data_IF_336626670568
#
_entry.id   IF_336626670568
#
_cell.length_a   1.000
_cell.length_b   1.000
_cell.length_c   1.000
_cell.angle_alpha   90.00
_cell.angle_beta   90.00
_cell.angle_gamma   90.00
#
_symmetry.space_group_name_H-M   'P 1'
#
loop_
_entity.id
_entity.type
_entity.pdbx_description
1 polymer ?
#
# COMPACT_ATOMS: atom_id res chain seq x y z
N UNK A 1 28.55 -12.71 40.26
CA UNK A 1 28.13 -13.55 41.45
C UNK A 1 28.75 -13.36 42.83
N UNK A 2 28.79 -13.72 44.06
CA UNK A 2 29.17 -13.38 44.86
C UNK A 2 30.29 -14.43 45.10
N UNK A 3 31.74 -13.90 45.23
CA UNK A 3 33.11 -14.43 45.98
C UNK A 3 33.14 -15.00 47.09
N UNK A 4 33.59 -16.24 47.51
CA UNK A 4 33.77 -16.55 48.89
C UNK A 4 35.35 -16.71 49.07
N UNK A 5 36.02 -15.51 49.89
CA UNK A 5 37.25 -15.84 50.02
C UNK A 5 37.17 -16.47 51.78
N UNK A 6 38.34 -17.03 51.72
CA UNK A 6 38.76 -17.88 52.96
C UNK A 6 40.34 -17.50 53.75
N UNK A 7 41.08 -17.89 54.51
CA UNK A 7 41.99 -18.22 55.32
C UNK A 7 41.93 -19.57 55.63
N UNK A 8 41.37 -20.64 55.50
CA UNK A 8 41.05 -21.36 56.82
C UNK A 8 42.30 -22.33 56.69
N UNK A 9 43.07 -21.92 55.63
CA UNK A 9 44.52 -22.84 55.86
C UNK A 9 45.61 -22.18 56.20
N UNK A 10 45.55 -20.64 56.68
CA UNK A 10 46.75 -19.86 57.40
C UNK A 10 46.67 -20.33 58.80
N UNK A 11 48.22 -20.60 59.31
CA UNK A 11 48.47 -20.82 60.28
C UNK A 11 49.70 -20.11 60.65
N UNK A 12 50.10 -19.48 62.01
CA UNK A 12 51.52 -19.60 62.91
C UNK A 12 52.13 -20.95 63.21
N UNK A 13 53.20 -20.84 63.00
CA UNK A 13 54.20 -21.59 62.88
C UNK A 13 54.17 -22.60 64.80
N UNK A 14 54.64 -20.77 65.51
CA UNK A 14 54.88 -21.23 66.71
C UNK A 14 53.10 -20.49 67.54
N UNK A 15 51.98 -21.17 67.02
CA UNK A 15 50.41 -20.71 67.69
C UNK A 15 50.20 -19.48 67.91
N UNK A 16 51.10 -18.32 67.55
CA UNK A 16 50.47 -17.08 67.74
C UNK A 16 48.89 -16.67 67.44
N UNK A 17 48.47 -15.61 67.95
CA UNK A 17 47.22 -14.99 67.17
C UNK A 17 47.40 -14.48 66.04
N UNK A 18 46.87 -15.09 64.83
CA UNK A 18 46.88 -14.42 63.73
C UNK A 18 45.67 -12.86 63.45
N UNK A 19 45.82 -11.87 62.83
CA UNK A 19 45.07 -11.06 62.23
C UNK A 19 44.75 -11.06 60.96
N UNK A 20 43.84 -10.86 59.77
CA UNK A 20 43.48 -10.42 58.54
C UNK A 20 43.34 -9.24 57.82
N UNK A 21 43.61 -8.90 56.97
CA UNK A 21 43.20 -8.05 56.27
C UNK A 21 43.65 -7.90 54.62
N UNK A 22 42.17 -7.88 54.13
CA UNK A 22 41.78 -8.51 52.74
C UNK A 22 41.99 -6.45 51.80
N UNK A 23 42.70 -6.98 50.74
CA UNK A 23 42.58 -5.71 49.99
C UNK A 23 42.45 -6.30 48.80
N UNK A 24 41.51 -5.15 48.28
CA UNK A 24 41.46 -5.22 46.25
C UNK A 24 42.02 -4.27 45.99
N UNK A 25 42.74 -4.00 44.89
CA UNK A 25 43.59 -3.24 43.82
C UNK A 25 42.48 -1.80 43.61
N UNK A 26 41.36 -2.56 43.13
CA UNK A 26 40.03 -1.17 42.61
C UNK A 26 38.94 -0.84 43.85
N UNK A 27 39.22 -1.38 45.41
CA UNK A 27 37.96 -1.14 45.89
C UNK A 27 38.65 -1.13 47.23
N UNK A 28 39.75 -1.26 47.71
CA UNK A 28 40.56 -1.16 48.76
C UNK A 28 40.45 -2.58 49.37
N UNK A 29 39.99 -2.22 50.89
CA UNK A 29 39.89 -3.25 51.79
C UNK A 29 38.66 -3.44 52.15
N UNK A 30 38.70 -4.65 52.00
CA UNK A 30 37.41 -5.31 51.60
C UNK A 30 37.14 -6.61 53.06
N UNK A 31 37.80 -6.38 54.00
CA UNK A 31 37.50 -7.23 55.18
C UNK A 31 38.74 -7.83 55.79
N UNK A 32 38.63 -7.87 57.45
CA UNK A 32 39.24 -7.94 57.99
C UNK A 32 39.00 -9.64 58.82
N UNK A 33 37.97 -10.25 58.82
CA UNK A 33 37.45 -11.64 58.94
C UNK A 33 38.65 -12.58 58.00
N UNK A 34 38.46 -13.72 59.03
CA UNK A 34 39.18 -14.87 58.27
C UNK A 34 38.52 -15.62 56.78
N UNK A 35 37.05 -15.44 57.06
CA UNK A 35 36.48 -15.86 55.92
C UNK A 35 35.26 -14.49 55.63
N UNK A 36 34.71 -14.30 54.17
CA UNK A 36 34.00 -13.87 53.65
C UNK A 36 33.25 -13.82 52.36
N UNK A 37 31.84 -13.28 52.03
CA UNK A 37 31.42 -13.46 50.58
C UNK A 37 31.65 -11.95 50.28
N UNK A 38 31.93 -11.74 48.82
CA UNK A 38 31.85 -9.86 48.51
C UNK A 38 31.45 -10.53 46.92
N UNK A 39 30.80 -9.45 46.46
CA UNK A 39 30.44 -9.14 44.86
C UNK A 39 31.84 -8.03 44.46
N UNK A 40 32.49 -8.46 43.41
CA UNK A 40 33.65 -7.03 43.53
C UNK A 40 33.39 -6.70 42.06
N UNK A 41 33.50 -5.46 41.86
CA UNK A 41 33.26 -4.74 40.78
C UNK A 41 33.52 -5.15 39.42
N UNK A 42 33.57 -4.47 37.87
CA UNK A 42 34.20 -4.64 37.46
C UNK A 42 35.36 -4.28 37.03
N UNK A 43 36.42 -5.34 36.67
CA UNK A 43 37.72 -4.59 36.23
C UNK A 43 38.64 -5.77 36.78
N UNK A 44 39.72 -5.37 36.63
CA UNK A 44 41.14 -6.73 37.11
C UNK A 44 41.25 -6.04 38.62
N UNK A 45 40.97 -7.36 39.53
CA UNK A 45 41.41 -7.03 40.72
C UNK A 45 43.02 -8.03 41.33
N UNK A 46 43.52 -6.97 41.54
CA UNK A 46 44.46 -8.05 42.44
C UNK A 46 44.01 -7.75 44.20
N UNK A 47 43.84 -9.30 44.55
CA UNK A 47 43.12 -9.42 45.86
C UNK A 47 44.68 -10.02 46.47
N UNK A 48 44.92 -9.01 47.62
CA UNK A 48 46.00 -9.20 48.54
C UNK A 48 45.50 -9.67 49.93
N UNK A 49 45.59 -10.93 50.39
CA UNK A 49 45.79 -11.49 51.82
C UNK A 49 46.86 -10.79 52.65
N UNK A 50 46.67 -10.16 53.59
CA UNK A 50 47.76 -9.41 54.47
C UNK A 50 47.48 -10.25 55.76
N UNK A 51 48.32 -11.22 56.31
CA UNK A 51 48.17 -11.74 57.70
C UNK A 51 49.87 -10.62 58.63
N UNK A 52 48.84 -10.61 60.13
CA UNK A 52 49.94 -10.09 61.11
C UNK A 52 49.58 -11.16 62.17
N UNK A 53 50.81 -11.79 63.22
CA UNK A 53 50.91 -11.96 63.90
C UNK A 53 50.84 -10.77 65.34
N UNK A 54 50.63 -11.08 66.67
CA UNK A 54 50.55 -10.37 67.85
C UNK A 54 52.27 -9.38 68.00
N UNK A 55 52.98 -10.25 67.11
CA UNK A 55 54.52 -9.55 67.06
C UNK A 55 54.88 -8.55 66.19
N UNK A 56 53.71 -8.22 65.72
CA UNK A 56 53.65 -7.33 64.33
C UNK A 56 54.53 -8.06 63.37
N UNK A 57 54.81 -9.11 62.87
CA UNK A 57 55.49 -10.05 61.91
C UNK A 57 53.88 -9.84 60.93
N UNK A 58 54.52 -10.01 59.43
CA UNK A 58 53.87 -9.87 58.44
C UNK A 58 53.78 -11.10 56.93
N UNK A 59 53.24 -11.07 56.88
CA UNK A 59 53.27 -12.00 55.50
C UNK A 59 52.39 -11.32 54.64
N UNK A 60 52.33 -11.95 53.07
CA UNK A 60 50.98 -11.17 52.22
C UNK A 60 51.36 -12.11 51.27
N UNK A 61 49.92 -12.49 50.66
CA UNK A 61 49.71 -13.59 48.95
C UNK A 61 48.97 -12.83 48.48
N UNK A 62 48.81 -12.99 47.22
CA UNK A 62 48.04 -12.04 46.21
C UNK A 62 47.68 -13.64 45.11
N UNK A 63 45.92 -13.17 44.84
CA UNK A 63 45.54 -13.62 43.30
C UNK A 63 44.92 -12.59 42.30
N UNK A 64 44.99 -12.87 41.25
CA UNK A 64 44.48 -11.99 40.29
C UNK A 64 43.03 -12.50 40.02
N UNK A 65 42.02 -11.70 40.08
CA UNK A 65 41.11 -11.85 40.08
C UNK A 65 40.45 -10.86 38.91
N UNK A 66 40.00 -11.50 37.72
CA UNK A 66 38.83 -10.86 36.67
C UNK A 66 37.64 -11.00 36.57
N UNK A 67 36.98 -9.89 37.01
CA UNK A 67 35.71 -9.98 36.99
C UNK A 67 35.06 -8.86 35.13
N UNK A 68 34.36 -9.82 34.43
CA UNK A 68 34.04 -9.75 33.40
C UNK A 68 32.61 -8.43 33.71
N UNK A 69 33.08 -7.28 32.63
CA UNK A 69 31.49 -6.78 32.49
C UNK A 69 30.11 -7.99 32.42
N UNK A 70 28.60 -7.69 32.62
CA UNK A 70 27.47 -8.09 32.59
C UNK A 70 27.50 -7.89 31.27
N UNK A 71 27.90 -7.78 30.00
CA UNK A 71 27.28 -6.68 28.57
C UNK A 71 25.93 -7.42 28.95
N UNK A 72 25.08 -6.54 28.06
CA UNK A 72 23.84 -6.44 27.41
C UNK A 72 23.84 -7.49 26.09
N UNK A 73 22.54 -8.12 26.87
CA UNK A 73 22.70 -9.56 25.32
C UNK A 73 21.17 -8.84 24.68
N UNK A 74 21.72 -8.71 23.36
CA UNK A 74 20.12 -8.05 22.60
C UNK A 74 20.42 -9.23 21.73
N UNK A 75 18.89 -9.69 21.60
CA UNK A 75 18.56 -10.14 20.65
C UNK A 75 17.70 -9.99 19.38
N UNK A 76 17.91 -10.17 18.31
CA UNK A 76 16.78 -9.93 17.64
C UNK A 76 16.00 -11.08 16.84
N UNK A 77 14.74 -11.27 17.57
CA UNK A 77 14.22 -12.07 17.32
C UNK A 77 13.31 -12.30 16.96
N UNK A 78 12.51 -11.39 15.84
CA UNK A 78 11.76 -10.98 14.78
C UNK A 78 12.50 -10.27 13.64
N UNK A 79 12.35 -10.60 12.61
CA UNK A 79 12.43 -10.18 11.38
C UNK A 79 11.56 -10.26 10.21
N UNK A 80 11.06 -9.30 9.66
CA UNK A 80 9.83 -9.09 9.19
C UNK A 80 8.96 -8.16 7.98
N UNK A 81 8.49 -8.56 6.85
CA UNK A 81 8.40 -7.37 5.52
C UNK A 81 7.40 -7.25 6.09
N UNK A 82 6.77 -5.61 6.37
CA UNK A 82 5.07 -5.49 6.55
C UNK A 82 4.98 -5.05 4.66
N UNK A 83 4.19 -6.69 4.35
CA UNK A 83 4.04 -7.01 2.85
C UNK A 83 2.85 -5.87 2.61
N UNK A 84 1.84 -5.53 3.27
CA UNK A 84 0.72 -4.76 3.55
C UNK A 84 1.41 -3.09 3.03
N UNK A 85 2.76 -2.74 3.19
CA UNK A 85 3.36 -1.33 2.87
C UNK A 85 4.21 -1.85 2.07
N UNK A 86 4.36 -2.69 1.91
CA UNK A 86 6.30 -2.99 1.11
C UNK A 86 6.02 -2.89 -0.81
N UNK A 87 5.10 -2.20 -1.19
CA UNK A 87 4.68 -2.34 -2.33
C UNK A 87 4.04 -0.62 -2.63
N UNK A 88 4.24 -0.38 -1.23
CA UNK A 88 3.63 1.47 -1.88
C UNK A 88 4.71 2.08 -2.50
N UNK A 89 5.21 2.07 -3.95
CA UNK A 89 6.80 2.83 -4.71
C UNK A 89 8.08 2.36 -3.94
N UNK A 90 7.94 0.83 -4.43
CA UNK A 90 8.84 0.29 -4.05
C UNK A 90 9.80 0.35 -2.61
N UNK A 91 8.94 0.93 -1.69
CA UNK A 91 9.39 1.06 -0.54
C UNK A 91 9.22 -0.36 0.62
N UNK A 92 10.20 -0.80 1.13
CA UNK A 92 10.09 -1.54 1.84
C UNK A 92 10.04 -1.50 3.53
N UNK A 93 9.07 -1.61 4.25
CA UNK A 93 9.64 -2.02 5.41
C UNK A 93 9.54 -3.08 6.06
N UNK A 94 10.65 -2.47 6.82
CA UNK A 94 11.52 -3.20 7.80
C UNK A 94 11.47 -3.81 9.50
N UNK A 95 10.74 -4.69 9.83
CA UNK A 95 10.68 -4.57 11.76
C UNK A 95 11.44 -5.43 11.64
N UNK A 96 12.44 -4.95 12.89
CA UNK A 96 13.55 -5.76 13.91
C UNK A 96 12.81 -5.88 15.20
N UNK A 97 12.53 -7.05 15.95
CA UNK A 97 12.19 -7.06 17.00
C UNK A 97 13.17 -7.38 17.90
N UNK A 98 13.74 -6.19 18.73
CA UNK A 98 15.20 -6.15 19.65
C UNK A 98 14.86 -6.71 21.01
N UNK A 99 15.35 -7.22 21.83
CA UNK A 99 15.09 -7.78 23.30
C UNK A 99 16.49 -7.24 24.00
N UNK A 100 16.37 -6.54 25.07
CA UNK A 100 17.46 -7.42 25.97
C UNK A 100 17.31 -7.54 26.77
N UNK A 101 18.02 -8.90 27.21
CA UNK A 101 17.98 -10.29 28.19
C UNK A 101 18.98 -9.61 29.31
N UNK A 102 20.03 -8.96 28.89
CA UNK A 102 21.39 -8.56 29.65
C UNK A 102 20.49 -7.49 30.73
N UNK A 103 21.44 -6.62 31.35
CA UNK A 103 21.94 -5.14 32.20
C UNK A 103 21.08 -4.12 31.30
N UNK A 104 21.48 -3.29 32.19
CA UNK A 104 20.84 -2.31 31.60
C UNK A 104 22.12 -1.17 31.49
N UNK A 105 22.10 -0.84 30.16
CA UNK A 105 23.87 0.21 29.77
C UNK A 105 23.22 1.45 30.26
N UNK A 106 24.56 2.68 30.72
CA UNK A 106 24.35 3.80 30.38
C UNK A 106 24.21 4.13 29.15
N UNK A 107 24.60 3.60 27.90
CA UNK A 107 24.38 4.01 26.75
C UNK A 107 23.85 3.10 25.47
N UNK A 108 23.24 3.69 24.84
CA UNK A 108 22.10 2.78 23.75
C UNK A 108 23.21 2.34 22.56
N UNK A 109 22.12 1.15 22.11
CA UNK A 109 22.97 0.60 21.12
C UNK A 109 22.49 0.92 19.76
N UNK A 110 23.11 0.71 19.18
CA UNK A 110 23.29 0.87 17.40
C UNK A 110 22.29 0.14 16.67
N UNK A 111 21.00 -0.15 16.58
CA UNK A 111 20.79 -1.06 15.42
C UNK A 111 20.62 -0.42 13.87
N UNK A 112 21.78 -1.51 13.18
CA UNK A 112 21.96 -1.29 12.18
C UNK A 112 20.73 -2.05 10.40
N UNK A 113 20.28 -1.00 9.91
CA UNK A 113 19.75 -2.09 8.44
C UNK A 113 20.88 -2.26 7.62
N UNK A 114 21.22 -2.85 6.68
CA UNK A 114 21.99 -3.06 6.14
C UNK A 114 21.12 -4.02 4.57
N UNK A 115 21.96 -3.58 3.32
CA UNK A 115 21.55 -3.78 2.21
C UNK A 115 22.64 -4.09 1.69
N UNK A 116 22.79 -5.46 1.39
CA UNK A 116 23.53 -6.36 0.72
C UNK A 116 25.07 -5.84 1.71
N UNK A 117 24.83 -6.17 2.35
CA UNK A 117 26.12 -6.02 3.68
C UNK A 117 26.75 -4.78 4.01
N UNK A 118 25.80 -3.42 2.87
CA UNK A 118 26.08 -1.97 3.09
C UNK A 118 25.30 -1.83 4.34
N UNK A 119 25.49 -0.85 5.56
CA UNK A 119 24.50 0.40 6.15
C UNK A 119 24.24 0.98 5.38
N UNK A 120 22.59 1.39 5.30
CA UNK A 120 22.22 1.82 4.45
C UNK A 120 21.01 3.29 5.65
N UNK A 121 21.02 2.35 7.07
CA UNK A 121 20.27 3.39 7.83
C UNK A 121 20.67 2.82 9.28
N UNK A 122 20.67 3.52 10.24
CA UNK A 122 21.03 3.02 11.28
C UNK A 122 20.00 3.43 12.50
N UNK A 123 19.53 3.47 13.51
CA UNK A 123 18.72 3.72 14.91
C UNK A 123 19.55 3.48 15.90
N UNK A 124 19.86 4.15 16.79
CA UNK A 124 19.98 4.26 18.33
C UNK A 124 18.55 3.39 19.22
N UNK A 125 19.06 2.84 19.59
CA UNK A 125 17.91 1.96 20.42
C UNK A 125 18.56 2.28 22.15
N UNK A 126 17.45 2.80 23.27
CA UNK A 126 17.68 2.54 24.70
C UNK A 126 17.48 1.01 24.91
N UNK A 127 18.57 1.09 26.16
CA UNK A 127 18.98 -0.61 26.15
C UNK A 127 18.31 -0.65 27.90
N UNK A 128 16.55 -0.64 28.20
CA UNK A 128 16.10 -1.18 29.27
C UNK A 128 15.65 -2.84 28.95
N UNK A 129 16.27 -3.26 30.54
CA UNK A 129 16.35 -4.48 30.67
C UNK A 129 15.17 -5.15 30.67
N UNK A 130 14.92 -6.67 29.90
CA UNK A 130 13.56 -7.17 29.45
C UNK A 130 12.36 -6.64 28.98
N UNK A 131 12.78 -4.92 27.97
CA UNK A 131 11.48 -4.32 26.92
C UNK A 131 11.64 -5.04 26.06
N UNK A 132 10.68 -4.94 24.85
CA UNK A 132 10.93 -5.28 23.48
C UNK A 132 10.52 -3.94 23.03
N UNK A 133 11.18 -3.72 21.99
CA UNK A 133 11.37 -2.49 21.39
C UNK A 133 11.46 -3.30 19.88
N UNK A 134 10.50 -2.09 19.08
CA UNK A 134 10.29 -2.90 17.50
C UNK A 134 10.87 -1.41 17.02
N UNK A 135 11.94 -2.17 16.27
CA UNK A 135 12.56 -0.76 15.55
C UNK A 135 12.22 -1.01 13.96
N UNK A 136 11.71 -0.15 13.07
CA UNK A 136 10.89 -0.10 11.81
C UNK A 136 12.28 0.96 11.15
N UNK A 137 12.64 0.02 9.80
CA UNK A 137 13.17 0.94 9.01
C UNK A 137 12.53 0.95 7.77
N UNK A 138 12.73 1.84 7.13
CA UNK A 138 12.15 2.52 5.58
C UNK A 138 13.16 2.34 4.17
N UNK A 139 13.32 1.60 3.79
CA UNK A 139 13.90 1.20 2.29
C UNK A 139 13.34 1.45 1.23
N UNK A 140 13.97 2.21 0.21
CA UNK A 140 13.46 1.97 -1.20
C UNK A 140 15.11 1.18 -2.01
N UNK A 141 14.27 -0.09 -2.44
CA UNK A 141 14.44 -1.01 -3.38
C UNK A 141 14.88 -0.39 -4.65
N UNK A 142 16.30 -0.99 -4.47
CA UNK A 142 16.89 -0.88 -6.49
C UNK A 142 17.31 -2.11 -6.93
N UNK A 143 16.34 -2.83 -7.56
CA UNK A 143 16.32 -3.97 -8.46
C UNK A 143 16.11 -5.34 -7.87
N UNK A 144 16.19 -6.13 -8.39
CA UNK A 144 15.46 -7.72 -8.76
C UNK A 144 16.12 -8.44 -7.33
N UNK A 145 17.02 -8.26 -6.37
CA UNK A 145 16.94 -8.84 -5.53
C UNK A 145 18.01 -8.10 -4.30
N UNK A 146 17.18 -8.08 -3.04
CA UNK A 146 18.27 -7.77 -1.84
C UNK A 146 18.36 -8.59 -0.96
N UNK A 147 19.71 -8.38 -0.26
CA UNK A 147 20.20 -9.12 1.19
C UNK A 147 19.75 -8.10 1.98
N UNK A 148 18.64 -8.50 3.20
CA UNK A 148 18.44 -7.55 3.75
C UNK A 148 19.13 -8.11 5.01
N UNK A 149 19.88 -7.47 6.12
CA UNK A 149 20.36 -7.99 7.44
C UNK A 149 19.93 -6.91 8.07
N UNK A 150 19.59 -6.92 9.66
CA UNK A 150 19.76 -6.11 10.90
C UNK A 150 20.74 -6.83 11.77
N UNK A 151 21.91 -6.00 11.91
CA UNK A 151 22.82 -6.09 13.09
C UNK A 151 22.48 -5.17 14.42
N UNK A 152 22.80 -5.82 15.90
CA UNK A 152 23.16 -4.49 16.64
C UNK A 152 24.81 -4.18 16.82
N UNK A 153 24.83 -3.31 16.74
CA UNK A 153 26.33 -2.92 17.41
C UNK A 153 26.23 -2.67 18.50
N UNK A 154 27.14 -3.09 19.41
CA UNK A 154 27.91 -2.46 20.45
C UNK A 154 27.76 -1.03 20.73
N UNK A 155 27.03 -0.36 21.90
CA UNK A 155 27.70 0.82 22.59
C UNK A 155 29.12 0.36 23.13
N UNK A 156 29.50 1.55 23.79
CA UNK A 156 31.22 1.38 24.56
C UNK A 156 30.80 0.16 25.37
N UNK A 157 30.15 -0.04 26.02
CA UNK A 157 29.73 -1.47 26.92
C UNK A 157 29.03 -2.67 26.65
N UNK A 158 28.62 -2.51 25.52
CA UNK A 158 27.80 -3.57 24.82
C UNK A 158 28.57 -4.87 24.18
N UNK A 159 28.43 -6.19 24.26
CA UNK A 159 28.75 -7.22 23.77
C UNK A 159 28.56 -8.08 21.95
N UNK A 160 27.71 -7.29 21.72
CA UNK A 160 26.99 -8.16 20.33
C UNK A 160 27.02 -7.46 19.21
N UNK A 161 27.36 -8.19 18.29
CA UNK A 161 27.08 -8.11 16.98
C UNK A 161 26.31 -9.30 16.60
N UNK A 162 25.21 -9.51 17.01
CA UNK A 162 23.90 -10.41 15.84
C UNK A 162 23.92 -10.52 14.94
N UNK A 163 23.21 -10.90 13.43
CA UNK A 163 22.99 -10.75 12.67
C UNK A 163 21.79 -11.19 11.74
N UNK A 164 20.58 -10.74 11.89
CA UNK A 164 19.59 -11.80 11.52
C UNK A 164 19.36 -10.84 9.90
N UNK A 165 19.30 -12.05 9.07
CA UNK A 165 18.83 -11.79 7.65
C UNK A 165 17.56 -12.40 7.24
N UNK A 166 17.15 -11.79 6.11
CA UNK A 166 15.91 -11.73 4.94
C UNK A 166 16.33 -12.00 3.75
N UNK A 167 15.63 -12.44 3.12
CA UNK A 167 15.50 -12.18 1.29
C UNK A 167 14.68 -11.30 0.92
N UNK A 168 15.15 -10.25 -0.21
CA UNK A 168 12.88 -9.68 -0.72
C UNK A 168 13.76 -10.28 -2.07
N UNK A 169 12.71 -10.12 -2.80
CA UNK A 169 13.36 -9.48 -4.49
C UNK A 169 12.05 -9.11 -4.46
N UNK A 170 12.77 -7.78 -5.21
CA UNK A 170 11.52 -6.65 -5.56
C UNK A 170 11.76 -6.25 -7.05
N UNK A 171 11.36 -6.42 -7.97
CA UNK A 171 10.75 -6.33 -9.04
C UNK A 171 11.08 -4.80 -9.89
N UNK A 172 11.81 -4.11 -10.55
CA UNK A 172 11.68 -2.64 -10.78
C UNK A 172 10.48 -2.62 -11.06
N UNK A 173 9.73 -1.19 -11.02
CA UNK A 173 8.42 -0.41 -11.68
C UNK A 173 8.63 -0.95 -13.02
N UNK A 174 7.96 -1.32 -13.57
CA UNK A 174 7.71 -1.01 -15.30
C UNK A 174 6.31 -0.25 -15.60
N UNK A 175 6.63 1.08 -15.67
CA UNK A 175 5.18 2.63 -16.39
C UNK A 175 4.05 1.09 -16.79
N UNK A 176 3.20 1.70 -17.08
CA UNK A 176 1.83 1.21 -17.88
C UNK A 176 2.36 1.31 -19.10
N UNK A 177 1.50 0.34 -20.02
CA UNK A 177 1.69 -0.01 -21.11
C UNK A 177 0.08 0.67 -21.91
N UNK A 178 0.17 1.63 -22.41
CA UNK A 178 -0.90 2.23 -23.58
C UNK A 178 -1.23 1.86 -24.66
N UNK A 179 -2.18 1.08 -25.34
CA UNK A 179 -2.42 0.72 -26.07
C UNK A 179 -4.01 2.03 -26.95
N UNK A 180 -4.29 2.30 -27.65
CA UNK A 180 -5.45 3.17 -27.77
C UNK A 180 -6.01 2.86 -29.06
N UNK A 181 -7.41 3.13 -28.97
CA UNK A 181 -8.40 3.46 -30.13
C UNK A 181 -9.24 4.16 -30.66
N UNK A 182 -9.71 5.02 -31.38
CA UNK A 182 -10.68 6.09 -31.30
C UNK A 182 -11.89 5.37 -32.50
N UNK A 183 -13.17 5.39 -32.28
CA UNK A 183 -14.29 5.45 -32.98
C UNK A 183 -15.29 6.39 -33.35
N UNK A 184 -15.97 6.85 -34.08
CA UNK A 184 -15.79 6.91 -35.18
C UNK A 184 -14.19 7.61 -35.84
N UNK A 185 -14.12 7.08 -36.71
CA UNK A 185 -12.45 7.88 -37.43
C UNK A 185 -13.08 9.45 -38.00
N UNK A 186 -14.21 9.47 -38.11
CA UNK A 186 -14.13 11.04 -38.43
C UNK A 186 -15.33 11.25 -38.04
N UNK A 187 -14.91 12.40 -36.87
CA UNK A 187 -15.73 13.13 -35.84
C UNK A 187 -16.29 13.78 -36.29
N UNK A 188 -17.98 14.21 -35.28
CA UNK A 188 -19.10 14.90 -36.00
C UNK A 188 -19.74 15.65 -34.44
N UNK A 189 -19.87 16.80 -34.77
CA UNK A 189 -20.58 17.74 -32.93
C UNK A 189 -21.68 16.80 -32.83
N UNK A 190 -21.87 16.83 -31.66
CA UNK A 190 -23.03 15.87 -30.50
C UNK A 190 -22.93 14.56 -31.09
N UNK A 191 -21.94 13.97 -31.59
CA UNK A 191 -22.20 12.53 -31.96
C UNK A 191 -20.54 12.01 -31.18
N UNK A 192 -21.26 10.81 -30.60
CA UNK A 192 -20.42 9.79 -29.18
C UNK A 192 -18.77 9.48 -30.13
N UNK A 193 -17.67 9.82 -29.42
CA UNK A 193 -17.09 9.13 -29.82
C UNK A 193 -16.21 8.65 -28.46
N UNK A 194 -15.92 7.24 -28.87
CA UNK A 194 -15.50 5.97 -28.49
C UNK A 194 -13.75 5.83 -27.86
N UNK A 195 -13.63 6.50 -26.96
CA UNK A 195 -12.03 6.06 -26.77
C UNK A 195 -11.90 4.93 -25.96
N UNK A 196 -11.13 3.78 -26.73
CA UNK A 196 -10.77 2.90 -25.82
C UNK A 196 -9.24 2.56 -25.65
N UNK A 197 -9.16 1.85 -24.39
CA UNK A 197 -7.92 1.59 -24.20
C UNK A 197 -7.96 -0.08 -24.18
N UNK A 198 -7.12 -0.62 -25.33
CA UNK A 198 -6.54 -2.16 -25.11
C UNK A 198 -5.15 -2.09 -24.25
N UNK A 199 -4.44 -1.19 -24.07
CA UNK A 199 -3.64 -1.14 -23.21
C UNK A 199 -3.75 -1.25 -21.74
N UNK A 200 -3.47 -2.29 -21.27
CA UNK A 200 -3.92 -2.18 -19.66
C UNK A 200 -2.97 -3.12 -18.80
N UNK A 201 -1.23 -3.27 -19.10
CA UNK A 201 -0.13 -4.23 -19.08
C UNK A 201 0.38 -3.34 -18.26
N UNK A 202 0.35 -3.68 -17.08
CA UNK A 202 2.27 -3.76 -16.01
C UNK A 202 2.73 -4.99 -16.06
N UNK A 203 4.07 -4.92 -16.77
CA UNK A 203 4.84 -6.32 -16.42
C UNK A 203 4.81 -6.67 -14.59
N UNK A 204 4.76 -6.15 -14.23
CA UNK A 204 4.45 -6.40 -12.52
C UNK A 204 3.43 -7.11 -12.34
N UNK A 205 2.38 -6.40 -12.54
CA UNK A 205 0.75 -7.25 -12.07
C UNK A 205 0.35 -5.60 -11.44
N UNK A 206 0.66 -4.70 -11.44
CA UNK A 206 0.38 -3.41 -10.44
C UNK A 206 -1.41 -3.34 -10.88
N UNK A 207 -1.87 -2.64 -9.87
CA UNK A 207 -3.52 -1.90 -9.70
C UNK A 207 -3.17 -1.10 -10.93
N UNK A 208 -4.08 -0.13 -11.84
CA UNK A 208 -4.03 0.86 -12.81
C UNK A 208 -4.89 1.25 -12.61
N UNK A 209 -4.80 2.26 -12.37
CA UNK A 209 -5.74 4.07 -12.66
C UNK A 209 -5.72 5.17 -13.81
N UNK A 210 -6.53 5.40 -14.47
CA UNK A 210 -6.52 5.92 -15.77
C UNK A 210 -7.60 7.54 -15.01
N UNK A 211 -6.98 8.45 -16.14
CA UNK A 211 -7.59 9.78 -15.88
C UNK A 211 -7.46 10.44 -17.53
N UNK A 212 -8.68 10.40 -17.85
CA UNK A 212 -8.59 11.13 -19.57
C UNK A 212 -9.15 12.48 -19.21
N UNK A 213 -8.52 13.25 -20.12
CA UNK A 213 -8.47 14.84 -20.13
C UNK A 213 -9.15 14.91 -21.75
N UNK A 214 -10.48 15.23 -22.10
CA UNK A 214 -10.85 15.23 -23.17
C UNK A 214 -10.31 16.83 -24.53
N UNK A 215 -10.04 17.60 -23.87
CA UNK A 215 -9.30 18.77 -24.32
C UNK A 215 -10.26 19.71 -24.01
N UNK A 216 -10.97 19.78 -23.94
CA UNK A 216 -12.60 21.01 -23.75
C UNK A 216 -12.99 20.85 -22.40
N UNK A 217 -12.38 20.52 -21.07
CA UNK A 217 -12.79 20.89 -20.32
C UNK A 217 -13.53 19.68 -19.33
N UNK A 218 -13.77 18.33 -20.28
CA UNK A 218 -14.51 17.21 -19.64
C UNK A 218 -13.42 16.16 -19.29
N UNK A 219 -13.61 15.45 -18.21
CA UNK A 219 -12.79 14.45 -17.83
C UNK A 219 -13.63 12.82 -17.50
N UNK A 220 -12.57 11.81 -18.00
CA UNK A 220 -13.58 10.30 -17.27
C UNK A 220 -12.43 9.70 -16.38
N UNK A 221 -12.45 8.63 -15.69
CA UNK A 221 -11.70 7.63 -14.77
C UNK A 221 -11.78 6.83 -15.11
N UNK A 222 -12.56 5.83 -16.40
CA UNK A 222 -13.07 4.84 -16.85
C UNK A 222 -11.70 4.02 -17.51
N UNK A 223 -11.26 2.66 -17.57
CA UNK A 223 -10.46 2.19 -18.63
C UNK A 223 -10.97 2.93 -20.14
N UNK A 224 -12.24 2.38 -20.81
CA UNK A 224 -12.44 2.99 -21.58
C UNK A 224 -13.66 3.72 -21.63
N UNK A 225 -13.82 4.76 -22.50
CA UNK A 225 -14.71 5.72 -22.11
C UNK A 225 -15.47 6.14 -23.52
N UNK A 226 -17.09 6.61 -23.39
CA UNK A 226 -17.50 7.86 -24.59
C UNK A 226 -17.79 9.05 -23.99
N UNK A 227 -17.24 9.98 -25.23
CA UNK A 227 -17.30 11.42 -24.82
C UNK A 227 -18.23 11.99 -25.84
N UNK A 228 -18.93 13.49 -26.19
CA UNK A 228 -19.47 14.24 -27.01
C UNK A 228 -18.74 15.60 -27.06
N UNK A 229 -18.80 15.98 -28.09
CA UNK A 229 -17.66 17.30 -28.60
C UNK A 229 -19.24 18.46 -28.76
N UNK A 230 -19.68 19.26 -28.34
CA UNK A 230 -20.52 20.25 -28.71
C UNK A 230 -20.46 20.97 -29.47
N UNK A 231 -19.18 21.34 -29.91
CA UNK A 231 -18.20 22.71 -30.46
C UNK A 231 -17.33 22.01 -32.10
N UNK A 232 -17.48 22.17 -33.14
CA UNK A 232 -16.43 21.81 -33.95
C UNK A 232 -14.82 22.42 -33.68
N UNK A 233 -14.02 21.74 -33.57
CA UNK A 233 -12.50 22.38 -33.34
C UNK A 233 -11.25 21.12 -33.61
N UNK A 234 -10.06 21.58 -33.28
CA UNK A 234 -8.99 20.40 -32.77
C UNK A 234 -8.60 20.48 -31.42
N UNK A 235 -9.18 19.27 -30.73
CA UNK A 235 -9.21 19.09 -29.27
C UNK A 235 -7.62 17.79 -29.06
N UNK A 236 -6.68 18.06 -28.36
CA UNK A 236 -5.87 17.29 -27.42
C UNK A 236 -6.88 16.44 -26.40
N UNK A 237 -6.29 15.67 -26.45
CA UNK A 237 -6.95 14.36 -25.74
C UNK A 237 -5.88 13.50 -24.66
N UNK A 238 -5.95 13.51 -23.68
CA UNK A 238 -4.92 13.22 -22.68
C UNK A 238 -5.37 12.02 -21.93
N UNK A 239 -4.29 10.61 -22.27
CA UNK A 239 -4.73 9.38 -21.13
C UNK A 239 -3.28 9.72 -20.33
N UNK A 240 -4.15 9.46 -19.11
CA UNK A 240 -2.88 9.25 -18.06
C UNK A 240 -3.33 7.97 -17.25
N UNK A 241 -2.09 6.80 -17.49
CA UNK A 241 -2.65 5.65 -16.62
C UNK A 241 -1.40 5.53 -15.57
N UNK A 242 -1.74 5.12 -14.64
CA UNK A 242 -0.44 5.56 -13.04
C UNK A 242 -1.21 3.93 -12.64
N UNK A 243 0.30 2.65 -12.34
CA UNK A 243 0.51 2.22 -11.20
C UNK A 243 0.05 2.20 -9.49
N UNK A 244 -0.01 1.15 -9.28
CA UNK A 244 0.46 1.47 -7.80
C UNK A 244 1.38 1.97 -7.19
N UNK A 245 2.51 1.59 -7.98
CA UNK A 245 3.82 2.12 -7.51
C UNK A 245 4.12 3.48 -8.29
N UNK A 246 3.53 4.37 -8.52
CA UNK A 246 3.43 5.73 -9.41
C UNK A 246 4.05 5.40 -10.40
N UNK A 247 4.13 4.52 -11.17
CA UNK A 247 4.66 4.56 -12.74
C UNK A 247 3.32 4.87 -13.85
N UNK A 248 3.79 6.56 -14.30
CA UNK A 248 3.14 6.50 -15.37
C UNK A 248 3.27 6.47 -16.68
N UNK A 249 2.57 6.64 -17.87
CA UNK A 249 2.28 6.85 -18.74
C UNK A 249 1.31 7.53 -19.24
N UNK A 250 1.93 8.84 -19.88
CA UNK A 250 1.14 9.77 -20.46
C UNK A 250 0.93 9.25 -21.59
N UNK A 251 -0.42 9.47 -22.59
CA UNK A 251 -0.26 9.84 -24.07
C UNK A 251 -1.28 10.67 -24.86
N UNK A 252 -1.36 11.03 -25.68
CA UNK A 252 -2.16 12.16 -26.16
C UNK A 252 -2.33 12.02 -27.33
N UNK A 253 -3.47 12.62 -27.94
CA UNK A 253 -4.07 12.32 -29.29
C UNK A 253 -4.75 13.49 -29.38
N UNK A 254 -4.46 14.00 -30.97
CA UNK A 254 -4.71 15.09 -31.61
C UNK A 254 -6.19 14.56 -32.54
N UNK A 255 -7.28 15.50 -32.03
CA UNK A 255 -8.32 14.78 -32.65
C UNK A 255 -9.08 16.16 -33.46
N UNK A 256 -9.74 15.81 -34.80
CA UNK A 256 -10.37 17.36 -35.17
C UNK A 256 -12.35 16.63 -35.30
N UNK A 257 -12.89 17.67 -34.61
CA UNK A 257 -14.20 18.22 -34.78
C UNK A 257 -15.12 18.30 -35.75
N UNK A 258 -15.60 17.95 -36.59
CA UNK A 258 -16.51 18.82 -37.85
C UNK A 258 -17.67 18.87 -37.54
N UNK A 259 -18.31 19.99 -37.96
CA UNK A 259 -19.93 20.22 -37.89
C UNK A 259 -20.48 19.13 -38.98
N UNK A 260 -21.63 18.78 -38.63
CA UNK A 260 -22.21 17.94 -38.89
C UNK A 260 -22.52 18.64 -40.94
N UNK A 261 -21.98 17.33 -41.84
CA UNK A 261 -22.43 18.69 -42.96
C UNK A 261 -23.73 18.82 -43.86
N UNK A 262 -23.97 19.92 -43.71
CA UNK A 262 -25.41 20.78 -44.04
C UNK A 262 -26.31 19.92 -45.43
N UNK A 263 -26.86 19.13 -45.22
CA UNK A 263 -27.50 18.28 -46.31
C UNK A 263 -28.42 19.47 -47.15
N UNK A 264 -27.40 19.54 -48.01
CA UNK A 264 -27.64 20.46 -49.41
C UNK A 264 -29.02 20.36 -50.26
N UNK A 265 -29.53 19.02 -49.46
CA UNK A 265 -31.16 18.53 -50.08
C UNK A 265 -32.29 19.70 -49.94
N UNK A 266 -31.85 20.92 -48.99
CA UNK A 266 -32.59 21.76 -48.87
C UNK A 266 -32.59 23.23 -50.06
N UNK A 267 -31.52 23.40 -50.86
CA UNK A 267 -31.18 24.00 -51.97
C UNK A 267 -31.79 24.35 -53.02
N UNK A 268 -32.36 22.56 -53.73
CA UNK A 268 -33.17 22.19 -54.89
C UNK A 268 -34.45 22.66 -54.92
N UNK A 269 -35.05 23.04 -53.60
CA UNK A 269 -36.04 23.46 -54.11
C UNK A 269 -36.39 25.13 -54.60
N UNK A 270 -35.70 25.91 -54.43
CA UNK A 270 -36.34 27.13 -54.94
C UNK A 270 -35.97 27.84 -56.09
N UNK A 271 -35.08 26.76 -57.24
CA UNK A 271 -34.54 26.87 -58.33
C UNK A 271 -36.00 26.26 -59.36
N UNK A 272 -36.41 24.76 -58.73
CA UNK A 272 -37.67 24.09 -59.30
C UNK A 272 -38.81 25.33 -59.59
N UNK A 273 -39.22 25.95 -58.30
CA UNK A 273 -40.66 26.68 -57.55
C UNK A 273 -40.55 28.19 -59.21
N UNK A 274 -39.06 28.29 -59.17
CA UNK A 274 -39.25 29.40 -60.59
C UNK A 274 -39.32 29.45 -61.56
N UNK A 275 -38.75 28.32 -62.33
CA UNK A 275 -39.24 27.22 -63.42
C UNK A 275 -40.39 26.92 -63.90
N UNK A 276 -41.34 26.32 -63.08
CA UNK A 276 -42.42 25.95 -63.14
C UNK A 276 -43.45 26.94 -62.76
N UNK A 277 -43.59 28.27 -62.35
CA UNK A 277 -44.32 29.50 -62.68
C UNK A 277 -44.20 30.24 -63.77
N UNK A 278 -43.07 29.85 -64.29
CA UNK A 278 -42.42 30.79 -65.82
C UNK A 278 -43.27 29.69 -66.67
N UNK A 279 -43.27 28.65 -66.86
CA UNK A 279 -43.79 27.47 -67.99
C UNK A 279 -45.53 27.48 -67.35
N UNK A 280 -45.83 27.96 -66.23
CA UNK A 280 -47.08 27.50 -66.34
C UNK A 280 -47.93 28.80 -67.14
N UNK A 281 -47.59 30.03 -66.88
CA UNK A 281 -47.58 31.45 -67.43
C UNK A 281 -47.89 31.36 -68.85
N UNK A 282 -46.60 30.68 -69.51
CA UNK A 282 -46.71 30.82 -70.39
C UNK A 282 -47.51 29.55 -71.62
N UNK A 283 -47.87 28.69 -70.50
CA UNK A 283 -48.71 28.25 -70.97
C UNK A 283 -49.96 28.35 -71.36
N UNK A 284 -50.39 29.29 -69.75
CA UNK A 284 -51.42 29.97 -69.53
C UNK A 284 -52.02 30.84 -70.40
N UNK A 285 -50.90 31.67 -71.73
CA UNK A 285 -50.80 32.54 -72.53
C UNK A 285 -50.90 32.02 -73.51
N UNK A 286 -50.87 30.71 -74.26
CA UNK A 286 -50.72 30.25 -75.36
C UNK A 286 -52.22 29.62 -75.63
N UNK A 287 -52.88 29.05 -73.68
CA UNK A 287 -53.92 29.04 -73.99
C UNK A 287 -55.18 29.20 -74.17
N UNK A 288 -54.94 31.07 -73.65
CA UNK A 288 -55.69 32.10 -74.14
C UNK A 288 -55.49 32.88 -75.56
N UNK A 289 -54.75 32.26 -75.82
CA UNK A 289 -54.48 32.89 -77.71
C UNK A 289 -55.13 31.71 -78.14
N UNK A 290 -55.00 30.04 -77.95
CA UNK A 290 -55.62 29.41 -78.64
C UNK A 290 -57.34 29.77 -78.50
N UNK A 291 -57.62 29.80 -77.63
CA UNK A 291 -59.65 29.65 -77.18
C UNK A 291 -60.14 31.23 -77.54
N UNK A 292 -59.25 32.09 -78.32
CA UNK A 292 -59.90 33.24 -79.07
C UNK A 292 -60.05 33.02 -80.70
N UNK A 293 -59.86 31.47 -81.24
CA UNK A 293 -60.10 31.11 -82.47
C UNK A 293 -61.27 30.39 -83.07
N UNK A 294 -61.79 30.34 -82.15
CA UNK A 294 -62.94 29.26 -83.06
C UNK A 294 -64.44 29.33 -82.36
N UNK A 295 -65.03 29.91 -83.78
CA UNK A 295 -66.35 29.79 -83.81
C UNK A 295 -67.70 29.01 -84.50
N UNK A 296 -68.14 28.50 -83.87
CA UNK A 296 -69.52 27.76 -84.15
C UNK A 296 -70.04 26.80 -85.26
N UNK A 297 -69.89 25.46 -84.05
CA UNK A 297 -71.48 24.67 -84.38
C UNK A 297 -71.56 23.76 -85.50
N UNK A 298 -72.66 22.58 -85.35
CA UNK A 298 -73.62 22.55 -84.53
C UNK A 298 -73.92 20.80 -84.35
N UNK A 299 -74.96 20.43 -83.48
CA UNK A 299 -75.45 19.39 -83.16
C UNK A 299 -76.37 18.52 -83.96
N UNK A 300 -76.63 17.13 -83.94
CA UNK A 300 -77.87 16.61 -83.28
C UNK A 300 -77.69 15.55 -82.69
N UNK A 301 -78.63 14.57 -81.78
CA UNK A 301 -79.79 14.59 -81.97
C UNK A 301 -80.58 13.51 -80.66
N UNK A 302 -81.78 13.33 -80.52
CA UNK A 302 -82.53 12.90 -79.18
C UNK A 302 -82.91 11.18 -79.42
N UNK A 303 -82.76 11.00 -77.44
CA UNK A 303 -83.05 9.67 -77.16
C UNK A 303 -83.83 8.40 -77.45
N UNK A 304 -84.19 7.40 -76.59
CA UNK A 304 -84.30 7.24 -75.22
C UNK A 304 -84.21 5.88 -74.14
N UNK A 305 -83.88 6.37 -73.30
CA UNK A 305 -83.95 5.22 -72.13
C UNK A 305 -84.32 4.00 -71.21
N UNK A 306 -83.80 3.15 -70.79
CA UNK A 306 -83.99 2.42 -69.49
C UNK A 306 -83.65 2.54 -68.57
N UNK A 307 -83.66 2.83 -67.10
CA UNK A 307 -84.64 2.69 -65.89
C UNK A 307 -84.02 1.47 -64.85
N UNK A 308 -83.72 2.02 -63.81
CA UNK A 308 -83.79 0.63 -62.51
C UNK A 308 -82.59 0.59 -62.32
N UNK A 309 -81.85 0.32 -61.14
CA UNK A 309 -82.39 0.80 -59.78
C UNK A 309 -80.79 0.77 -58.55
N UNK A 310 -80.98 0.75 -57.67
CA UNK A 310 -80.03 1.10 -56.74
C UNK A 310 -79.40 -0.14 -56.46
N UNK A 311 -77.81 0.00 -55.56
CA UNK A 311 -76.97 -0.47 -53.96
C UNK A 311 -76.71 -1.65 -54.42
N UNK A 312 -75.24 -1.76 -53.63
CA UNK A 312 -74.59 -2.83 -52.65
C UNK A 312 -73.55 -2.72 -53.61
N UNK A 313 -71.88 -2.45 -53.03
CA UNK A 313 -70.85 -2.23 -52.28
C UNK A 313 -70.24 -2.30 -51.42
N UNK A 314 -69.81 -2.39 -50.39
CA UNK A 314 -69.39 -2.50 -49.02
C UNK A 314 -68.52 -1.34 -48.94
N UNK A 315 -68.27 -0.73 -47.83
CA UNK A 315 -67.15 0.07 -47.38
C UNK A 315 -66.44 -0.67 -46.42
N UNK A 316 -64.80 0.02 -46.46
CA UNK A 316 -64.07 -0.49 -45.33
C UNK A 316 -64.27 0.44 -44.20
N UNK A 317 -63.43 -0.75 -43.32
CA UNK A 317 -63.82 -0.21 -41.53
C UNK A 317 -63.04 1.18 -41.25
N UNK A 318 -63.38 2.03 -40.26
CA UNK A 318 -62.40 2.64 -39.90
C UNK A 318 -61.36 1.82 -38.68
N UNK A 319 -60.28 2.92 -38.33
CA UNK A 319 -59.17 2.40 -37.71
C UNK A 319 -59.66 3.03 -36.06
N UNK A 320 -59.91 1.61 -34.73
CA UNK A 320 -59.65 2.15 -33.79
C UNK A 320 -59.26 3.48 -32.98
N UNK A 321 -59.95 3.99 -32.35
CA UNK A 321 -59.34 5.23 -31.40
C UNK A 321 -58.78 4.69 -30.17
N UNK A 322 -58.22 6.38 -29.51
CA UNK A 322 -57.33 6.29 -28.31
C UNK A 322 -58.88 5.76 -27.30
N UNK A 323 -58.22 5.32 -25.96
CA UNK A 323 -58.71 5.39 -24.86
C UNK A 323 -58.28 6.49 -24.10
N UNK A 324 -59.05 7.25 -23.64
CA UNK A 324 -58.26 8.55 -22.67
C UNK A 324 -59.54 8.23 -21.22
N UNK A 325 -58.68 8.02 -20.12
CA UNK A 325 -59.45 8.44 -18.37
C UNK A 325 -58.61 8.14 -17.66
N UNK A 326 -57.81 8.79 -16.49
CA UNK A 326 -58.41 9.18 -15.35
C UNK A 326 -57.03 8.69 -14.27
N UNK A 327 -56.48 9.51 -14.03
CA UNK A 327 -55.66 9.89 -12.70
C UNK A 327 -57.09 10.65 -11.48
N UNK A 328 -56.46 10.52 -10.35
CA UNK A 328 -55.04 10.39 -9.81
C UNK A 328 -55.62 10.16 -8.24
N UNK A 329 -54.18 9.57 -7.49
CA UNK A 329 -54.31 9.50 -6.13
C UNK A 329 -52.45 9.58 -5.52
N UNK A 330 -52.16 10.83 -5.20
CA UNK A 330 -50.82 11.14 -4.80
C UNK A 330 -50.67 9.55 -3.38
N UNK A 331 -49.39 9.04 -3.00
CA UNK A 331 -48.37 8.86 -2.22
C UNK A 331 -47.03 8.82 -2.52
N UNK A 332 -45.94 10.07 -1.75
CA UNK A 332 -44.54 9.90 -1.73
C UNK A 332 -44.24 9.72 -0.29
N UNK A 333 -43.80 8.17 0.01
CA UNK A 333 -43.07 7.60 1.59
C UNK A 333 -41.65 7.72 0.69
N UNK A 334 -40.58 7.98 1.46
CA UNK A 334 -39.24 7.79 1.12
C UNK A 334 -38.68 6.74 1.90
N UNK A 335 -37.77 6.14 1.55
CA UNK A 335 -36.78 5.65 2.52
C UNK A 335 -35.95 5.97 3.10
N UNK A 336 -36.08 6.43 4.71
CA UNK A 336 -35.36 7.37 5.66
C UNK A 336 -33.83 6.86 6.09
N UNK A 337 -33.33 7.35 6.30
CA UNK A 337 -31.81 7.54 6.98
C UNK A 337 -31.85 6.68 8.12
N UNK A 338 -30.67 5.77 8.13
CA UNK A 338 -30.25 4.88 8.98
C UNK A 338 -29.52 5.82 10.01
N UNK A 339 -29.32 6.44 10.98
CA UNK A 339 -28.67 6.64 11.88
C UNK A 339 -28.04 6.00 12.60
N UNK A 340 -27.13 5.69 13.38
CA UNK A 340 -26.28 4.81 14.32
C UNK A 340 -27.60 4.50 15.72
N UNK A 341 -27.98 3.37 15.78
CA UNK A 341 -28.24 2.96 17.35
C UNK A 341 -26.95 2.69 18.23
N UNK A 342 -26.55 2.87 19.61
CA UNK A 342 -25.73 3.16 20.56
C UNK A 342 -25.23 1.80 20.71
N UNK A 343 -23.66 2.13 21.42
CA UNK A 343 -22.95 1.40 22.19
C UNK A 343 -24.09 0.62 23.26
N UNK A 344 -23.44 -0.43 23.54
CA UNK A 344 -24.04 -1.18 24.91
C UNK A 344 -22.75 -1.32 25.49
N UNK A 345 -23.37 -0.60 26.83
CA UNK A 345 -22.47 -0.53 28.05
C UNK A 345 -21.95 -1.68 28.28
N UNK A 346 -20.58 -2.23 28.67
CA UNK A 346 -20.10 -3.26 29.22
C UNK A 346 -20.02 -2.85 30.59
N UNK A 347 -20.73 -3.60 31.65
CA UNK A 347 -20.78 -3.63 32.94
C UNK A 347 -19.32 -4.57 33.14
N UNK A 348 -18.50 -4.38 34.20
CA UNK A 348 -17.98 -4.93 34.53
C UNK A 348 -17.51 -6.13 35.18
N UNK A 349 -17.70 -7.61 34.94
CA UNK A 349 -17.72 -9.35 35.54
C UNK A 349 -16.59 -8.90 36.86
N UNK A 350 -16.91 -9.85 37.49
CA UNK A 350 -16.36 -9.58 38.79
C UNK A 350 -14.28 -9.96 38.57
N UNK A 351 -13.87 -10.10 39.18
CA UNK A 351 -12.28 -10.12 39.32
C UNK A 351 -12.25 -11.63 40.15
N UNK A 352 -11.54 -12.54 38.87
CA UNK A 352 -11.08 -13.66 39.52
C UNK A 352 -9.82 -13.53 40.21
N UNK A 353 -9.51 -14.06 41.41
CA UNK A 353 -8.26 -13.75 42.41
C UNK A 353 -7.80 -14.78 41.42
N UNK A 354 -5.79 -14.56 40.88
CA UNK A 354 -5.23 -15.30 40.51
C UNK A 354 -4.51 -15.65 42.19
N UNK A 355 -4.38 -17.01 42.10
CA UNK A 355 -3.69 -17.66 42.81
C UNK A 355 -2.26 -17.90 42.71
N UNK A 356 -1.41 -17.61 43.24
CA UNK A 356 0.58 -17.63 42.72
C UNK A 356 0.75 -18.74 43.47
N UNK A 357 1.08 -20.13 43.49
CA UNK A 357 2.36 -20.97 43.73
C UNK A 357 2.58 -22.52 42.91
N UNK A 358 4.40 -22.27 42.26
CA UNK A 358 4.42 -23.15 41.23
C UNK A 358 4.22 -24.98 42.30
N UNK A 359 4.47 -25.84 40.69
CA UNK A 359 4.39 -26.67 40.65
C UNK A 359 5.45 -26.86 39.48
N UNK A 360 7.40 -27.57 40.24
CA UNK A 360 8.21 -27.92 39.68
C UNK A 360 8.00 -29.19 38.67
N UNK A 361 8.44 -29.19 37.49
CA UNK A 361 8.32 -30.42 36.56
C UNK A 361 9.96 -30.82 36.75
N UNK A 362 10.35 -31.65 37.08
CA UNK A 362 11.98 -32.29 36.83
C UNK A 362 12.02 -32.58 35.54
N UNK A 363 13.01 -31.54 35.02
CA UNK A 363 13.71 -32.67 33.84
C UNK A 363 14.57 -33.56 33.48
N UNK A 364 14.71 -35.09 33.45
CA UNK A 364 15.78 -35.87 33.39
C UNK A 364 17.20 -35.23 32.78
N UNK A 365 18.27 -35.70 33.00
CA UNK A 365 19.80 -35.38 32.74
C UNK A 365 19.93 -35.95 31.97
N UNK A 366 20.62 -35.30 30.57
CA UNK A 366 21.19 -35.98 29.75
C UNK A 366 22.91 -36.16 29.90
N UNK A 367 22.98 -37.34 29.87
CA UNK A 367 24.58 -38.23 29.82
C UNK A 367 25.64 -37.30 28.75
N UNK A 368 26.08 -36.29 28.40
CA UNK A 368 27.28 -35.43 27.38
C UNK A 368 28.35 -36.68 27.60
N UNK A 369 28.57 -37.57 26.30
CA UNK A 369 29.62 -37.79 26.55
C UNK A 369 31.08 -37.29 26.57
N UNK A 370 32.26 -37.64 26.94
CA UNK A 370 33.29 -37.09 26.70
C UNK A 370 33.53 -37.16 25.29
N UNK A 371 34.14 -36.31 24.31
CA UNK A 371 34.52 -36.23 23.18
C UNK A 371 36.11 -35.21 23.16
N UNK A 372 37.25 -36.21 22.58
CA UNK A 372 38.61 -35.79 22.94
C UNK A 372 39.37 -34.59 21.84
N UNK A 373 40.23 -33.71 22.70
CA UNK A 373 41.23 -32.62 22.12
C UNK A 373 42.14 -33.56 21.36
N UNK A 374 41.98 -32.90 20.37
CA UNK A 374 43.29 -33.11 19.04
C UNK A 374 44.72 -32.36 19.47
N UNK A 375 45.94 -32.68 19.08
CA UNK A 375 47.12 -32.68 19.91
C UNK A 375 47.75 -31.15 18.89
N UNK A 376 47.85 -30.45 19.53
CA UNK A 376 49.32 -28.99 19.25
C UNK A 376 50.23 -29.87 18.78
N UNK A 377 50.63 -29.10 17.78
CA UNK A 377 51.95 -29.17 17.10
C UNK A 377 53.04 -28.38 17.94
N UNK A 378 54.37 -28.74 17.94
CA UNK A 378 55.34 -28.36 18.22
C UNK A 378 55.85 -26.84 17.23
#
# INVERSE_FOLDING_TARGET
EPIEFSSASSFDPDEDHITFRWISSEQGELSTSDSFVKNLIEGEHLITLEITDDFGSRNTTQISITVKPFLPYLEIREFYLDKENAVEKDKVTVNAVVYNEGEATSSPAIVEFLVNDEVVDSVEQPLDVGNRIITTFIWIAEGEKSFLSVRTRPGHDAGIDEVKVGTVNVSANTPPVIVFDVYPSIIVVDEAVNFINNGTDDANGDTLTYQWEFGDGATSSDVSTQHLYAFKGTYVVKLTVTDTRDGQTIKEWTILVEEVPEDDSSSLSMAMIGGIAVAIIVILLIVVFLMRGRGKEPSPGTDPVPSYDQDTRPRPPPPPGYDTGHAPVYDPTPPAEHDPSPTPEEEPGPATEYDPSPAAEEVPEVDIGTEEEPPQEM
#
